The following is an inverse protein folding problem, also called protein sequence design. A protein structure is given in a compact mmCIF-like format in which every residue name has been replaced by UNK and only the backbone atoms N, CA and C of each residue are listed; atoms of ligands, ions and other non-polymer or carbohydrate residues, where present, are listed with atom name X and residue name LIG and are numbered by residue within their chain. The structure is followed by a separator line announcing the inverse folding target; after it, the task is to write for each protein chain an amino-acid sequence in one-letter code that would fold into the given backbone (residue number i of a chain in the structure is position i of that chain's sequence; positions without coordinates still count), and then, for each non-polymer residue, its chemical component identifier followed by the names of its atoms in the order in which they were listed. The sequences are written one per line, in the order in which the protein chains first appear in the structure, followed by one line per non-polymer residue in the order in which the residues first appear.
data_IF_767020975285
#
_entry.id   IF_767020975285
#
_cell.length_a   1.000
_cell.length_b   1.000
_cell.length_c   1.000
_cell.angle_alpha   90.00
_cell.angle_beta   90.00
_cell.angle_gamma   90.00
#
_symmetry.space_group_name_H-M   'P 1'
#
loop_
_entity.id
_entity.type
_entity.pdbx_description
1 polymer ?
#
# COMPACT_ATOMS: atom_id res chain seq x y z
N UNK A 1 3.50 3.91 9.20
CA UNK A 1 2.41 2.67 8.68
C UNK A 1 1.21 3.52 8.31
N UNK A 2 0.73 3.97 9.33
CA UNK A 2 -0.83 4.79 9.52
C UNK A 2 -0.27 6.42 8.81
N UNK A 3 0.75 6.14 8.86
CA UNK A 3 0.96 7.95 7.72
C UNK A 3 1.05 7.84 6.50
N UNK A 4 1.77 6.41 5.81
CA UNK A 4 1.40 5.84 4.60
C UNK A 4 -0.25 4.99 4.17
N UNK A 5 -1.13 4.81 5.03
CA UNK A 5 -2.30 4.53 4.65
C UNK A 5 -3.14 6.08 4.43
N UNK A 6 -2.85 6.93 4.88
CA UNK A 6 -3.33 8.57 4.98
C UNK A 6 -3.04 9.17 3.72
N UNK A 7 -1.09 8.76 3.17
CA UNK A 7 -1.11 9.34 1.83
C UNK A 7 -1.58 8.79 1.04
N UNK A 8 -2.08 7.78 0.77
CA UNK A 8 -2.18 6.45 -0.30
C UNK A 8 -3.67 7.05 -0.29
N UNK A 9 -4.55 7.01 0.66
CA UNK A 9 -6.08 7.69 0.54
C UNK A 9 -6.40 8.74 0.42
N UNK A 10 -5.09 10.09 0.59
CA UNK A 10 -5.24 11.58 -0.21
C UNK A 10 -4.82 11.19 -1.47
N UNK A 11 -3.83 10.77 -1.99
CA UNK A 11 -3.61 10.51 -3.19
C UNK A 11 -4.13 9.85 -4.46
N UNK A 12 -5.40 8.88 -3.09
CA UNK A 12 -6.40 8.08 -4.53
C UNK A 12 -7.16 9.51 -4.26
N UNK A 13 -7.84 10.19 -3.24
CA UNK A 13 -9.01 11.20 -3.31
C UNK A 13 -8.63 12.28 -3.97
N UNK A 14 -7.22 13.47 -4.17
CA UNK A 14 -6.92 14.84 -4.61
C UNK A 14 -6.39 14.58 -5.24
N UNK A 15 -5.36 13.20 -6.14
CA UNK A 15 -4.73 13.51 -7.03
C UNK A 15 -5.48 12.74 -8.67
N UNK A 16 -6.69 12.74 -9.16
CA UNK A 16 -6.94 12.31 -9.86
C UNK A 16 -5.79 12.12 -11.44
N UNK A 17 -5.13 13.47 -11.41
CA UNK A 17 -3.61 13.38 -12.37
C UNK A 17 -2.69 12.28 -12.36
N UNK A 18 -2.99 11.36 -10.81
CA UNK A 18 -2.05 10.25 -10.76
C UNK A 18 -2.93 8.80 -10.87
N UNK A 19 -2.04 8.17 -11.37
CA UNK A 19 -2.22 6.35 -11.15
C UNK A 19 -1.03 5.55 -10.37
N UNK A 20 -1.84 5.86 -8.45
CA UNK A 20 -1.27 5.56 -7.73
C UNK A 20 -0.16 4.04 -7.74
N UNK A 21 -0.49 3.56 -8.50
CA UNK A 21 -0.24 2.36 -8.71
C UNK A 21 0.89 1.94 -10.19
N UNK A 22 1.04 2.82 -11.13
CA UNK A 22 1.70 2.87 -11.99
C UNK A 22 3.16 4.04 -10.99
N UNK A 23 2.57 4.91 -10.13
CA UNK A 23 3.41 5.98 -10.19
C UNK A 23 4.12 5.91 -8.46
N UNK A 24 3.55 5.45 -7.84
CA UNK A 24 4.37 5.34 -6.25
C UNK A 24 5.04 4.40 -6.45
N UNK A 25 5.76 3.33 -7.10
CA UNK A 25 7.06 2.81 -7.63
C UNK A 25 8.40 3.53 -7.41
N UNK A 26 8.44 4.24 -8.57
CA UNK A 26 9.43 5.15 -8.94
C UNK A 26 9.59 6.21 -8.15
N UNK A 27 8.28 6.80 -7.65
CA UNK A 27 8.39 7.92 -6.70
C UNK A 27 9.33 7.85 -5.51
N UNK A 28 8.97 6.31 -4.45
CA UNK A 28 9.41 5.88 -3.60
C UNK A 28 10.33 5.18 -3.34
N UNK A 29 11.06 4.61 -4.31
CA UNK A 29 12.47 4.21 -4.43
C UNK A 29 13.66 5.51 -5.47
N UNK A 30 12.84 6.74 -6.12
CA UNK A 30 13.74 7.86 -6.01
C UNK A 30 13.95 8.27 -4.68
N UNK A 31 13.06 8.80 -3.64
CA UNK A 31 12.61 9.17 -2.66
C UNK A 31 13.47 8.87 -1.55
N UNK A 32 13.52 7.08 -1.38
CA UNK A 32 14.46 6.69 -0.84
C UNK A 32 16.02 6.66 -0.74
N UNK A 33 17.16 6.73 -2.42
CA UNK A 33 18.01 7.13 -2.50
C UNK A 33 18.14 8.31 -1.94
N UNK A 34 17.24 9.31 -2.50
CA UNK A 34 17.94 10.71 -2.08
C UNK A 34 17.86 11.16 -0.28
N UNK A 35 16.88 10.56 -0.19
CA UNK A 35 17.28 10.22 1.77
C UNK A 35 17.93 9.32 2.16
N UNK A 36 18.94 9.15 1.64
CA UNK A 36 20.17 7.93 1.99
C UNK A 36 19.84 6.47 2.02
N UNK A 37 18.87 6.29 1.95
CA UNK A 37 18.33 5.03 1.72
C UNK A 37 18.61 4.11 0.76
N UNK A 38 18.73 2.63 0.88
CA UNK A 38 19.49 1.36 0.36
C UNK A 38 17.83 0.80 -0.58
N UNK A 39 17.74 0.51 -1.97
CA UNK A 39 16.89 -0.10 -2.40
C UNK A 39 17.43 -1.44 -2.39
N UNK A 40 17.20 -2.41 -1.74
CA UNK A 40 18.06 -3.83 -2.00
C UNK A 40 16.98 -5.02 -1.71
N UNK A 41 17.26 -6.22 -1.58
CA UNK A 41 16.84 -7.17 -1.37
C UNK A 41 16.10 -7.74 0.06
N UNK A 42 16.37 -6.82 0.82
CA UNK A 42 16.26 -6.74 2.41
C UNK A 42 15.03 -5.37 2.55
N UNK A 43 15.70 -3.91 1.98
CA UNK A 43 15.10 -3.04 2.67
C UNK A 43 15.07 -1.98 1.51
N UNK A 44 13.93 -1.09 1.92
CA UNK A 44 13.70 0.34 0.96
C UNK A 44 11.79 -0.24 0.66
N UNK A 45 12.26 0.22 -1.13
CA UNK A 45 10.71 -0.16 -1.87
C UNK A 45 10.57 -1.66 -1.64
N UNK A 46 9.05 -2.13 -1.50
CA UNK A 46 8.52 -3.21 -1.49
C UNK A 46 6.89 -3.09 -2.57
N UNK A 47 7.35 -3.86 -3.51
CA UNK A 47 6.45 -4.07 -4.60
C UNK A 47 4.92 -4.31 -4.12
N UNK A 48 4.70 -5.76 -3.81
CA UNK A 48 3.58 -6.59 -3.60
C UNK A 48 2.78 -5.55 -2.28
N UNK A 49 3.56 -5.23 -1.18
CA UNK A 49 2.94 -4.33 0.26
C UNK A 49 2.29 -3.01 -0.65
N UNK A 50 3.12 -2.28 -1.58
CA UNK A 50 3.34 -0.64 -1.87
C UNK A 50 1.47 -1.51 -2.61
N UNK A 51 1.32 -2.34 -3.71
CA UNK A 51 0.30 -1.98 -4.65
C UNK A 51 -1.27 -2.70 -3.84
N UNK A 52 -0.68 -3.58 -2.57
CA UNK A 52 -1.99 -4.20 -1.92
C UNK A 52 -1.98 -3.62 -1.16
N UNK A 53 -1.87 -2.36 -0.59
CA UNK A 53 -2.54 -1.33 -0.10
C UNK A 53 -2.70 -0.20 -0.68
N UNK A 54 -2.59 0.07 -1.74
CA UNK A 54 -3.35 0.56 -2.68
C UNK A 54 -4.55 0.27 -3.41
N UNK A 55 -4.99 -1.16 -3.21
CA UNK A 55 -5.63 -2.27 -3.76
C UNK A 55 -6.58 -1.94 -2.62
N UNK A 56 -6.45 -2.40 -1.69
CA UNK A 56 -7.25 -2.17 0.28
C UNK A 56 -7.83 -0.61 0.26
N UNK A 57 -7.02 0.16 0.20
CA UNK A 57 -7.56 1.71 0.36
C UNK A 57 -8.10 2.00 -1.04
N UNK A 58 -8.24 1.34 -2.24
CA UNK A 58 -9.45 1.95 -3.23
C UNK A 58 -10.06 1.19 -2.91
N UNK A 59 -10.68 -0.22 -2.42
CA UNK A 59 -11.95 -0.85 -1.98
C UNK A 59 -12.37 -0.39 -0.67
N UNK A 60 -11.95 0.17 -0.19
CA UNK A 60 -11.90 1.09 1.85
C UNK A 60 -13.13 2.39 0.88
N UNK A 61 -12.14 3.19 -0.01
CA UNK A 61 -13.02 4.07 -0.97
C UNK A 61 -14.16 3.90 -1.65
N UNK A 62 -14.30 2.86 -2.18
CA UNK A 62 -15.71 2.13 -2.99
C UNK A 62 -16.93 1.96 -1.54
N UNK A 63 -16.48 1.62 -0.81
CA UNK A 63 -17.70 1.17 0.37
C UNK A 63 -17.87 2.38 0.79
N UNK A 64 -16.87 3.22 1.41
CA UNK A 64 -16.46 4.61 1.94
C UNK A 64 -17.88 5.72 1.61
N UNK A 65 -19.04 5.98 2.32
CA UNK A 65 -19.41 6.92 1.90
C UNK A 65 -19.09 8.37 1.62
N UNK A 66 -19.67 9.29 0.88
CA UNK A 66 -19.31 10.63 0.90
C UNK A 66 -19.36 11.11 2.35
N UNK A 67 -17.85 11.66 2.83
CA UNK A 67 -17.83 12.45 3.53
C UNK A 67 -16.29 13.30 3.40
N UNK A 68 -15.84 13.93 4.37
CA UNK A 68 -14.32 14.98 4.23
C UNK A 68 -13.57 13.52 4.63
N UNK A 69 -12.31 14.92 3.72
CA UNK A 69 -11.10 13.92 3.98
C UNK A 69 -10.66 13.24 5.16
N UNK A 70 -10.65 14.13 5.96
CA UNK A 70 -9.76 13.87 7.18
C UNK A 70 -10.83 12.54 8.28
N UNK A 71 -12.60 12.39 7.71
CA UNK A 71 -12.83 11.68 8.39
C UNK A 71 -12.88 10.25 7.59
N UNK A 72 -12.54 10.19 6.14
CA UNK A 72 -12.49 9.04 5.81
C UNK A 72 -11.15 8.45 6.18
N UNK A 73 -10.19 9.61 6.36
CA UNK A 73 -8.50 9.31 7.20
C UNK A 73 -9.10 8.14 8.55
N UNK A 74 -9.39 9.21 8.90
CA UNK A 74 -10.17 8.21 10.51
C UNK A 74 -10.54 6.82 10.19
N UNK A 75 -11.91 7.08 9.50
CA UNK A 75 -12.27 5.48 9.07
C UNK A 75 -11.21 4.63 8.85
N UNK A 76 -10.60 4.94 7.94
CA UNK A 76 -9.22 3.62 7.18
C UNK A 76 -8.48 3.60 8.42
N UNK A 77 -7.78 4.21 9.14
CA UNK A 77 -7.53 3.74 10.59
C UNK A 77 -7.65 3.14 11.63
N UNK A 78 -8.94 2.69 11.19
CA UNK A 78 -9.52 2.00 12.18
C UNK A 78 -10.71 0.81 11.28
N UNK A 79 -10.67 0.56 10.21
CA UNK A 79 -10.82 -0.31 8.92
C UNK A 79 -10.14 -1.52 9.65
N UNK A 80 -10.76 -2.80 8.97
CA UNK A 80 -9.46 -3.72 9.29
C UNK A 80 -8.64 -3.85 7.77
N UNK A 81 -8.36 -2.64 7.18
CA UNK A 81 -6.68 -2.61 6.37
C UNK A 81 -5.71 -1.99 7.36
N UNK A 82 -6.11 -1.22 8.52
CA UNK A 82 -5.31 -0.39 9.48
C UNK A 82 -4.45 -1.36 10.05
N UNK A 83 -4.49 -2.62 10.44
CA UNK A 83 -3.82 -3.65 11.34
C UNK A 83 -2.13 -3.95 10.25
N UNK A 84 -0.65 -3.59 10.95
CA UNK A 84 0.33 -3.88 10.14
C UNK A 84 0.25 -5.11 9.75
N UNK A 85 -0.11 -6.24 9.90
CA UNK A 85 -0.39 -7.38 9.47
C UNK A 85 -1.84 -8.13 8.65
N UNK A 86 -2.34 -6.81 8.09
CA UNK A 86 -3.12 -7.23 7.54
C UNK A 86 -2.95 -7.51 5.93
N UNK A 87 -1.41 -7.77 5.43
CA UNK A 87 -1.04 -8.35 4.10
C UNK A 87 -0.94 -9.84 4.68
N UNK A 88 -0.68 -10.28 5.81
CA UNK A 88 -0.25 -11.78 6.40
C UNK A 88 -1.63 -12.32 5.99
N UNK A 89 -3.11 -12.03 6.18
CA UNK A 89 -4.08 -12.68 5.34
C UNK A 89 -4.40 -13.23 4.48
N UNK A 90 -3.88 -12.63 3.67
CA UNK A 90 -3.68 -13.18 2.15
C UNK A 90 -2.45 -13.60 1.29
N UNK A 91 -1.38 -13.39 2.04
CA UNK A 91 -0.08 -13.94 2.16
C UNK A 91 0.65 -14.75 3.23
N UNK A 92 1.26 -15.43 2.86
CA UNK A 92 2.95 -16.37 3.72
C UNK A 92 3.67 -15.57 4.04
N UNK A 93 4.26 -15.30 5.22
CA UNK A 93 5.65 -15.17 5.28
C UNK A 93 6.41 -15.54 4.11
N UNK A 94 6.80 -16.15 4.00
CA UNK A 94 7.60 -16.80 2.90
C UNK A 94 7.37 -16.24 1.60
N UNK A 95 6.07 -15.94 0.71
CA UNK A 95 5.89 -15.15 -0.26
C UNK A 95 5.67 -14.05 0.31
N UNK A 96 5.24 -13.25 1.33
CA UNK A 96 5.25 -11.75 1.25
C UNK A 96 7.10 -11.28 1.15
N UNK A 97 7.47 -12.00 2.30
CA UNK A 97 9.18 -11.83 2.50
C UNK A 97 9.79 -11.85 1.46
N UNK A 98 9.62 -12.32 0.46
CA UNK A 98 10.72 -13.15 -0.75
C UNK A 98 10.71 -11.74 -1.15
N UNK A 99 12.61 -11.86 -1.64
CA UNK A 99 13.11 -10.73 -3.12
C UNK A 99 11.93 -10.50 -4.36
N UNK A 100 11.20 -11.59 -4.21
CA UNK A 100 10.17 -11.45 -5.76
C UNK A 100 9.36 -10.49 -5.47
N UNK A 101 8.74 -11.05 -4.09
CA UNK A 101 7.56 -9.65 -3.74
C UNK A 101 7.79 -8.14 -3.28
N UNK A 102 9.17 -8.12 -3.45
CA UNK A 102 9.75 -6.98 -3.38
C UNK A 102 10.09 -6.32 -4.86
N UNK A 103 10.44 -7.22 -5.76
CA UNK A 103 10.75 -6.67 -6.91
C UNK A 103 9.56 -6.33 -7.91
N UNK A 104 8.34 -7.43 -7.37
CA UNK A 104 7.42 -7.76 -8.19
C UNK A 104 6.34 -7.77 -7.51
N UNK A 105 4.85 -7.59 -8.21
CA UNK A 105 3.76 -7.78 -7.67
C UNK A 105 3.43 -9.49 -7.88
N UNK A 106 3.49 -10.35 -6.61
CA UNK A 106 3.12 -11.48 -6.56
C UNK A 106 1.93 -12.13 -6.05
N UNK A 107 1.08 -12.75 -7.04
CA UNK A 107 -0.36 -13.05 -6.12
C UNK A 107 -0.47 -13.72 -4.82
N UNK A 108 -1.94 -13.27 -4.27
CA UNK A 108 -1.89 -13.76 -2.65
C UNK A 108 -1.50 -15.62 -2.87
N UNK A 109 -0.61 -16.39 -1.53
CA UNK A 109 -1.14 -17.49 -1.54
C UNK A 109 -1.73 -18.12 -0.29
N UNK A 110 -2.61 -17.36 0.62
CA UNK A 110 -3.79 -17.63 1.24
C UNK A 110 -5.12 -17.68 1.09
N UNK A 111 -4.96 -16.49 0.60
CA UNK A 111 -6.89 -16.22 0.15
C UNK A 111 -6.62 -14.82 -1.00
N UNK A 112 -7.76 -15.00 -1.59
CA UNK A 112 -7.84 -14.02 -2.59
C UNK A 112 -8.35 -12.57 -1.99
N UNK A 113 -7.56 -11.66 -2.68
CA UNK A 113 -8.35 -10.24 -2.21
C UNK A 113 -9.82 -10.16 -2.96
N UNK A 114 -10.65 -10.14 -1.81
CA UNK A 114 -12.46 -9.76 -1.97
C UNK A 114 -12.39 -8.32 -2.14
#
# INVERSE_FOLDING_TARGET
HEAHLAACLWLLTERPDMVPERNLPDIIRRYNVSAGDINDDTQGYHETLTQLYIRGVRGFLEVCGPSALAERANLLLTSEIAPRDWPLWFYTRECLFSAAARRNWMEPDRAALS
#
